data_IF_887930302870
#
_entry.id   IF_887930302870
#
_cell.length_a   1.000
_cell.length_b   1.000
_cell.length_c   1.000
_cell.angle_alpha   90.00
_cell.angle_beta   90.00
_cell.angle_gamma   90.00
#
_symmetry.space_group_name_H-M   'P 1'
#
loop_
_entity.id
_entity.type
_entity.pdbx_description
1 polymer ?
#
# COMPACT_ATOMS: atom_id res chain seq x y z
N UNK A 1 -6.25 5.97 -7.25
CA UNK A 1 -6.16 6.09 -8.33
C UNK A 1 -7.59 6.51 -8.48
N UNK A 2 -8.37 7.20 -9.99
CA UNK A 2 -9.03 7.36 -9.91
C UNK A 2 -10.43 6.30 -10.31
N UNK A 3 -11.11 5.65 -9.90
CA UNK A 3 -11.53 4.24 -10.41
C UNK A 3 -12.99 3.91 -9.89
N UNK A 4 -13.96 3.47 -10.26
CA UNK A 4 -15.38 3.52 -9.70
C UNK A 4 -15.57 3.35 -8.17
N UNK A 5 -14.93 1.78 -7.81
CA UNK A 5 -14.90 2.05 -5.96
C UNK A 5 -14.50 2.89 -5.32
N UNK A 6 -13.44 4.06 -5.25
CA UNK A 6 -12.90 5.04 -4.95
C UNK A 6 -14.06 6.47 -4.77
N UNK A 7 -14.75 6.44 -6.10
CA UNK A 7 -15.47 7.35 -6.26
C UNK A 7 -16.56 7.72 -5.79
N UNK A 8 -17.50 5.99 -5.81
CA UNK A 8 -18.66 5.48 -4.61
C UNK A 8 -17.80 5.10 -3.14
N UNK A 9 -16.93 4.53 -2.85
CA UNK A 9 -16.86 4.13 -1.14
C UNK A 9 -16.19 5.68 -1.10
N UNK A 10 -15.47 6.66 -1.35
CA UNK A 10 -14.82 7.87 -0.82
C UNK A 10 -15.35 9.07 -1.58
N UNK A 11 -16.41 9.46 -1.80
CA UNK A 11 -16.77 10.64 -2.55
C UNK A 11 -16.22 11.97 -1.93
N UNK A 12 -16.04 12.64 -0.86
CA UNK A 12 -15.68 13.83 -0.68
C UNK A 12 -14.37 13.68 -0.79
N UNK A 13 -13.32 12.70 -0.37
CA UNK A 13 -11.90 12.64 -1.20
C UNK A 13 -11.90 12.77 -2.29
N UNK A 14 -12.44 11.95 -3.08
CA UNK A 14 -12.64 12.17 -4.78
C UNK A 14 -12.68 13.34 -5.03
N UNK A 15 -13.76 14.10 -4.30
CA UNK A 15 -14.04 15.39 -4.50
C UNK A 15 -12.85 16.15 -4.48
N UNK A 16 -11.82 16.12 -3.48
CA UNK A 16 -10.75 17.28 -2.75
C UNK A 16 -9.68 16.66 -3.91
N UNK A 17 -9.25 15.59 -3.93
CA UNK A 17 -7.93 15.21 -4.71
C UNK A 17 -8.53 14.60 -6.44
N UNK A 18 -9.46 14.84 -6.91
CA UNK A 18 -9.72 14.38 -7.99
C UNK A 18 -8.85 15.17 -9.16
N UNK A 19 -8.28 16.54 -9.22
CA UNK A 19 -7.27 16.50 -9.49
C UNK A 19 -5.81 16.15 -9.90
N UNK A 20 -5.48 15.97 -8.80
CA UNK A 20 -4.42 15.01 -8.60
C UNK A 20 -4.16 13.42 -8.35
N UNK A 21 -6.08 12.90 -8.41
CA UNK A 21 -5.62 11.63 -8.66
C UNK A 21 -5.34 11.06 -9.97
N UNK A 22 -4.24 10.04 -9.85
CA UNK A 22 -4.23 9.02 -11.54
C UNK A 22 -5.12 8.46 -11.80
N UNK A 23 -4.91 8.16 -12.95
CA UNK A 23 -5.74 6.96 -13.21
C UNK A 23 -5.75 6.19 -13.05
N UNK A 24 -7.03 5.31 -13.19
CA UNK A 24 -6.51 3.69 -13.15
C UNK A 24 -5.50 2.70 -13.87
N UNK A 25 -5.30 2.79 -14.97
CA UNK A 25 -4.24 2.68 -15.46
C UNK A 25 -2.67 2.82 -15.49
N UNK A 26 -2.50 4.01 -14.91
CA UNK A 26 -1.57 4.57 -14.88
C UNK A 26 -0.95 3.44 -12.76
N UNK A 27 -2.36 3.55 -12.12
CA UNK A 27 -1.93 2.65 -11.15
C UNK A 27 -0.89 1.47 -11.34
N UNK A 28 -2.31 0.49 -12.32
CA UNK A 28 -2.29 -0.53 -12.43
C UNK A 28 -0.58 -1.53 -13.43
N UNK A 29 -0.06 0.14 -13.97
CA UNK A 29 1.60 -0.35 -14.92
C UNK A 29 2.17 -0.26 -13.86
N UNK A 30 2.08 0.56 -12.67
CA UNK A 30 3.15 0.61 -11.44
C UNK A 30 2.62 -1.12 -10.75
N UNK A 31 2.19 -1.70 -10.68
CA UNK A 31 1.56 -2.76 -10.17
C UNK A 31 2.04 -3.85 -11.44
N UNK A 32 2.24 -3.81 -12.27
CA UNK A 32 2.19 -4.62 -13.26
C UNK A 32 4.11 -4.90 -13.25
N UNK A 33 4.34 -3.55 -13.47
CA UNK A 33 5.89 -3.46 -13.57
C UNK A 33 6.95 -4.06 -12.20
N UNK A 34 5.74 -3.73 -11.08
CA UNK A 34 6.56 -4.50 -9.74
C UNK A 34 6.48 -5.76 -9.94
N UNK A 35 5.66 -6.24 -10.42
CA UNK A 35 5.22 -7.97 -10.49
C UNK A 35 6.42 -8.58 -11.43
N UNK A 36 6.94 -7.90 -12.24
CA UNK A 36 7.46 -8.69 -13.27
C UNK A 36 8.96 -7.67 -13.87
N UNK A 37 9.38 -6.81 -13.16
CA UNK A 37 10.50 -6.25 -13.76
C UNK A 37 12.08 -6.41 -12.36
N UNK A 38 12.55 -7.33 -13.13
CA UNK A 38 13.71 -7.45 -12.28
C UNK A 38 14.71 -6.77 -11.54
N UNK A 39 14.54 -5.63 -11.93
CA UNK A 39 15.07 -4.20 -10.89
C UNK A 39 14.07 -4.09 -9.80
N UNK A 40 12.77 -4.42 -9.83
CA UNK A 40 12.05 -3.87 -9.17
C UNK A 40 11.87 -5.23 -7.47
N UNK A 41 12.18 -6.52 -8.05
CA UNK A 41 12.35 -7.80 -7.43
C UNK A 41 13.71 -7.81 -6.90
N UNK A 42 14.44 -6.94 -6.68
CA UNK A 42 16.16 -6.58 -6.20
C UNK A 42 15.92 -5.73 -4.86
N UNK A 43 14.51 -4.97 -4.73
CA UNK A 43 14.12 -4.39 -3.52
C UNK A 43 12.88 -4.66 -2.85
N UNK A 44 13.14 -4.52 -1.32
CA UNK A 44 11.89 -4.70 -0.30
C UNK A 44 11.57 -3.44 0.35
N UNK A 45 10.60 -3.73 0.85
CA UNK A 45 9.83 -2.18 1.79
C UNK A 45 9.81 -0.99 1.41
N UNK A 46 9.75 -0.64 0.15
CA UNK A 46 9.48 0.72 -0.59
C UNK A 46 8.24 1.12 -0.84
N UNK A 47 7.97 2.02 -0.91
CA UNK A 47 6.66 2.45 -1.32
C UNK A 47 6.58 3.27 -3.07
N UNK A 48 5.84 2.47 -3.95
CA UNK A 48 6.32 2.84 -4.93
C UNK A 48 5.11 3.84 -5.62
N UNK A 49 5.35 4.53 -6.94
CA UNK A 49 4.24 5.55 -7.34
C UNK A 49 4.83 5.56 -9.11
N UNK A 50 4.21 5.56 -10.05
CA UNK A 50 4.96 5.64 -11.52
C UNK A 50 6.26 4.56 -11.36
N UNK A 51 6.23 3.81 -10.82
CA UNK A 51 7.89 2.78 -10.99
C UNK A 51 8.73 4.00 -10.45
N UNK A 52 8.77 4.85 -9.54
CA UNK A 52 9.68 5.38 -8.81
C UNK A 52 9.95 5.35 -7.34
N UNK A 53 10.54 4.88 -6.69
CA UNK A 53 10.26 4.82 -5.23
C UNK A 53 10.13 6.53 -4.14
N UNK A 54 8.96 6.25 -3.63
CA UNK A 54 8.57 7.64 -2.89
C UNK A 54 8.47 7.20 -1.23
N UNK A 55 8.81 8.09 -0.19
CA UNK A 55 8.55 8.59 0.96
C UNK A 55 7.33 7.14 1.56
N UNK A 56 7.54 6.37 2.19
CA UNK A 56 6.36 5.19 3.00
C UNK A 56 6.04 5.94 4.26
N UNK A 57 6.10 7.45 4.62
CA UNK A 57 5.71 8.05 5.88
C UNK A 57 4.99 9.30 4.98
N UNK A 58 4.06 9.67 5.39
CA UNK A 58 3.72 11.48 5.11
C UNK A 58 4.07 12.07 5.85
N UNK A 59 4.76 11.96 7.06
CA UNK A 59 5.91 12.79 7.87
C UNK A 59 6.35 12.28 9.27
N UNK A 60 7.41 12.80 9.88
CA UNK A 60 8.26 11.99 10.96
C UNK A 60 6.33 11.38 12.45
N UNK A 61 5.87 11.88 12.40
CA UNK A 61 4.61 12.07 12.95
C UNK A 61 3.97 11.23 12.84
N UNK A 62 3.43 10.57 11.43
CA UNK A 62 3.09 9.21 10.94
C UNK A 62 4.01 7.81 11.22
N UNK A 63 5.17 7.99 11.52
CA UNK A 63 6.67 7.27 11.62
C UNK A 63 6.18 6.37 12.81
N UNK A 64 6.07 4.70 12.71
CA UNK A 64 6.26 4.43 13.73
C UNK A 64 7.24 4.09 14.72
N UNK A 65 7.39 3.45 15.97
CA UNK A 65 8.50 3.32 16.36
C UNK A 65 8.83 1.85 16.17
N UNK A 66 9.68 1.15 16.94
CA UNK A 66 9.81 -0.18 16.32
C UNK A 66 9.32 -1.07 17.62
N UNK A 67 9.03 -0.54 19.01
CA UNK A 67 7.78 -1.20 19.39
C UNK A 67 6.58 -1.05 19.02
N UNK A 68 6.11 -0.23 18.22
CA UNK A 68 4.77 -0.20 17.90
C UNK A 68 4.57 -1.54 16.28
N UNK A 69 5.80 -1.29 15.66
CA UNK A 69 6.30 -2.69 14.99
C UNK A 69 5.91 -4.11 15.04
N UNK A 70 6.89 -3.82 16.23
CA UNK A 70 6.74 -5.58 16.55
C UNK A 70 5.16 -5.81 17.70
N UNK A 71 4.62 -4.77 18.00
CA UNK A 71 3.69 -5.26 18.62
C UNK A 71 2.07 -5.19 17.57
N UNK A 72 2.34 -4.60 16.91
CA UNK A 72 1.46 -4.82 15.49
C UNK A 72 1.50 -6.37 14.46
N UNK A 73 2.77 -6.70 14.72
CA UNK A 73 3.00 -7.91 13.88
C UNK A 73 2.74 -9.27 14.98
N UNK A 74 3.04 -8.83 16.51
CA UNK A 74 2.68 -10.11 17.45
C UNK A 74 0.70 -9.90 17.19
N UNK A 75 0.42 -8.53 17.16
CA UNK A 75 -0.88 -8.83 17.51
C UNK A 75 -1.82 -9.65 15.97
N UNK A 76 -1.02 -9.35 15.01
CA UNK A 76 -1.30 -9.75 13.57
C UNK A 76 -1.61 -11.43 14.01
N UNK A 77 -0.39 -11.93 14.35
CA UNK A 77 -0.14 -13.10 14.65
C UNK A 77 -1.45 -13.98 15.06
N UNK A 78 -1.59 -13.08 16.36
CA UNK A 78 -2.82 -13.86 17.37
C UNK A 78 -4.09 -13.82 16.44
N UNK A 79 -4.47 -12.70 15.76
CA UNK A 79 -5.08 -12.60 14.88
C UNK A 79 -5.29 -13.85 13.88
N UNK A 80 -4.05 -14.66 13.15
CA UNK A 80 -4.12 -15.41 12.30
C UNK A 80 -4.19 -16.64 13.06
N UNK A 81 -3.67 -17.04 14.06
CA UNK A 81 -4.47 -18.52 14.90
C UNK A 81 -5.49 -18.54 15.45
N UNK A 82 -6.24 -16.79 15.81
CA UNK A 82 -7.45 -17.29 16.49
C UNK A 82 -8.47 -17.00 15.57
N UNK A 83 -8.18 -16.68 13.97
CA UNK A 83 -9.46 -17.37 12.68
C UNK A 83 -8.74 -18.64 12.27
N UNK A 84 -7.99 -19.38 12.79
CA UNK A 84 -7.73 -20.54 11.66
C UNK A 84 -7.03 -20.40 10.75
N UNK A 85 -6.15 -19.15 9.99
CA UNK A 85 -5.94 -19.18 8.83
C UNK A 85 -4.55 -19.48 8.77
N UNK A 86 -4.73 -21.09 8.11
CA UNK A 86 -3.46 -20.88 7.66
C UNK A 86 -3.09 -20.62 6.59
N UNK A 87 -1.42 -19.60 6.75
CA UNK A 87 -0.66 -19.71 5.36
C UNK A 87 -0.01 -21.21 5.18
N UNK A 88 -1.03 -21.64 4.35
CA UNK A 88 0.05 -22.67 3.52
C UNK A 88 0.41 -21.80 1.99
N UNK A 89 1.93 -22.10 2.37
CA UNK A 89 2.78 -22.17 1.32
C UNK A 89 1.95 -22.40 -0.45
#
# INVERSE_FOLDING_TARGET
AYTPGVVTGLPEFTRVTRRVLRTADQGADTIVWLATATEAGKTTGLFWLDRIPHSTHLSKKTKETAAQRTALRTTLNEYIERLGLSLTE
#
